data_IF_873750235241
#
_entry.id   IF_873750235241
#
_cell.length_a   1.000
_cell.length_b   1.000
_cell.length_c   1.000
_cell.angle_alpha   90.00
_cell.angle_beta   90.00
_cell.angle_gamma   90.00
#
_symmetry.space_group_name_H-M   'P 1'
#
loop_
_entity.id
_entity.type
_entity.pdbx_description
1 polymer ?
#
# COMPACT_ATOMS: atom_id res chain seq x y z
N UNK A 1 -13.99 6.11 14.89
CA UNK A 1 -13.17 5.55 13.71
C UNK A 1 -11.86 4.66 14.66
N UNK A 2 -11.88 3.56 14.01
CA UNK A 2 -10.59 2.98 14.79
C UNK A 2 -9.31 3.39 14.09
N UNK A 3 -8.88 3.81 14.55
CA UNK A 3 -6.93 3.69 14.23
C UNK A 3 -6.18 1.70 13.90
N UNK A 4 -7.23 1.19 14.61
CA UNK A 4 -6.29 -0.44 14.83
C UNK A 4 -6.24 -0.64 13.45
N UNK A 5 -5.28 -1.44 13.44
CA UNK A 5 -5.17 -1.85 11.92
C UNK A 5 -5.52 -3.37 11.84
N UNK A 6 -5.47 -3.82 12.73
CA UNK A 6 -6.41 -5.35 13.19
C UNK A 6 -7.84 -5.10 13.17
N UNK A 7 -8.53 -5.91 12.78
CA UNK A 7 -9.98 -5.87 12.32
C UNK A 7 -10.49 -7.09 13.13
N UNK A 8 -11.39 -7.05 13.87
CA UNK A 8 -12.22 -8.56 14.19
C UNK A 8 -12.40 -9.64 12.72
N UNK A 9 -12.78 -10.85 13.22
CA UNK A 9 -12.68 -11.42 11.79
C UNK A 9 -14.12 -11.05 11.31
N UNK A 10 -15.24 -10.73 12.20
CA UNK A 10 -16.56 -10.43 11.24
C UNK A 10 -16.37 -9.10 10.77
N UNK A 11 -15.50 -8.11 10.90
CA UNK A 11 -15.50 -6.96 10.23
C UNK A 11 -14.88 -7.38 8.56
N UNK A 12 -14.95 -8.51 8.49
CA UNK A 12 -14.03 -9.06 6.94
C UNK A 12 -15.00 -9.53 6.48
N UNK A 13 -16.41 -8.38 5.35
CA UNK A 13 -17.13 -9.50 4.51
C UNK A 13 -16.84 -10.76 3.96
N UNK A 14 -17.52 -12.02 3.77
CA UNK A 14 -16.95 -13.25 2.78
C UNK A 14 -17.09 -12.74 1.32
N UNK A 15 -18.11 -11.81 0.73
CA UNK A 15 -18.13 -11.38 0.03
C UNK A 15 -17.56 -10.13 -0.81
N UNK A 16 -16.23 -9.88 0.46
CA UNK A 16 -15.35 -8.85 -0.35
C UNK A 16 -14.55 -8.53 -1.67
N UNK A 17 -14.82 -9.48 -2.12
CA UNK A 17 -14.21 -10.07 -3.64
C UNK A 17 -15.15 -10.16 -4.74
N UNK A 18 -16.54 -10.26 -4.32
CA UNK A 18 -17.48 -10.57 -5.45
C UNK A 18 -17.24 -9.83 -6.48
N UNK A 19 -17.26 -8.54 -6.81
CA UNK A 19 -16.64 -7.50 -8.08
C UNK A 19 -15.13 -7.74 -8.66
N UNK A 20 -14.39 -8.56 -8.32
CA UNK A 20 -13.09 -8.86 -8.79
C UNK A 20 -13.50 -9.57 -10.15
N UNK A 21 -12.43 -8.69 -10.70
CA UNK A 21 -12.35 -9.11 -12.19
C UNK A 21 -10.44 -9.50 -12.68
N UNK A 22 -10.31 -10.04 -13.16
CA UNK A 22 -8.68 -10.66 -13.54
C UNK A 22 -8.16 -9.46 -14.45
N UNK A 23 -8.83 -8.41 -15.03
CA UNK A 23 -8.74 -7.08 -15.23
C UNK A 23 -7.44 -5.99 -15.81
N UNK A 24 -6.61 -6.54 -16.26
CA UNK A 24 -5.50 -5.07 -16.08
C UNK A 24 -5.34 -3.67 -15.92
N UNK A 25 -6.85 -3.07 -16.64
CA UNK A 25 -7.60 -2.11 -16.60
C UNK A 25 -7.96 -1.42 -15.11
N UNK A 26 -7.91 -0.04 -14.59
CA UNK A 26 -8.61 0.12 -13.47
C UNK A 26 -10.29 -0.38 -13.84
N UNK A 27 -10.69 -1.12 -12.04
CA UNK A 27 -12.04 -0.69 -12.13
C UNK A 27 -11.97 -0.56 -10.40
N UNK A 28 -13.22 -0.03 -10.33
CA UNK A 28 -13.42 0.22 -8.51
C UNK A 28 -13.67 -0.67 -8.32
N UNK A 29 -14.82 -1.69 -8.55
CA UNK A 29 -14.35 -3.26 -8.31
C UNK A 29 -13.08 -4.05 -7.26
N UNK A 30 -12.37 -4.08 -8.46
CA UNK A 30 -11.02 -4.09 -8.30
C UNK A 30 -10.47 -3.14 -7.39
N UNK A 31 -10.62 -2.23 -6.78
CA UNK A 31 -9.87 -1.59 -5.95
C UNK A 31 -9.89 -1.80 -4.58
N UNK A 32 -11.74 -2.13 -4.67
CA UNK A 32 -12.06 -2.48 -3.55
C UNK A 32 -11.33 -3.70 -2.49
N UNK A 33 -11.37 -4.74 -3.72
CA UNK A 33 -10.90 -6.23 -3.39
C UNK A 33 -9.85 -6.12 -2.79
N UNK A 34 -8.83 -4.76 -3.79
CA UNK A 34 -7.32 -5.13 -3.71
C UNK A 34 -7.40 -4.35 -1.82
N UNK A 35 -8.06 -3.31 -2.24
CA UNK A 35 -7.96 -2.34 -0.86
C UNK A 35 -8.70 -3.59 0.73
N UNK A 36 -9.69 -4.78 0.39
CA UNK A 36 -9.60 -5.40 1.60
C UNK A 36 -8.57 -6.27 1.81
N UNK A 37 -7.20 -7.06 0.82
CA UNK A 37 -6.36 -7.54 0.82
C UNK A 37 -5.08 -6.87 1.29
N UNK A 38 -5.28 -5.54 1.07
CA UNK A 38 -4.28 -4.70 1.82
C UNK A 38 -4.48 -3.92 3.19
N UNK A 39 -5.48 -4.56 3.73
CA UNK A 39 -6.33 -4.80 4.98
C UNK A 39 -5.71 -5.92 5.39
N UNK A 40 -5.82 -7.05 4.61
CA UNK A 40 -5.49 -8.48 5.34
C UNK A 40 -4.16 -8.56 5.58
N UNK A 41 -3.27 -7.77 5.22
CA UNK A 41 -1.73 -7.83 5.18
C UNK A 41 -1.37 -7.35 6.66
N UNK A 42 -2.16 -6.54 7.15
CA UNK A 42 -1.76 -6.11 8.61
C UNK A 42 -2.45 -7.52 9.25
N UNK A 43 -3.50 -8.04 9.11
CA UNK A 43 -3.51 -9.50 9.76
C UNK A 43 -2.13 -10.49 10.46
N UNK A 44 -0.93 -10.23 9.80
CA UNK A 44 -0.34 -11.44 9.60
C UNK A 44 0.53 -11.81 10.81
N UNK A 45 0.17 -11.13 12.66
CA UNK A 45 0.14 -11.96 13.61
C UNK A 45 -0.70 -12.93 13.78
N UNK A 46 -1.92 -12.81 13.08
CA UNK A 46 -2.94 -13.69 13.18
C UNK A 46 -3.04 -14.91 11.99
N UNK A 47 -2.15 -15.75 11.69
CA UNK A 47 -2.39 -16.56 10.48
C UNK A 47 -3.38 -17.38 10.28
N UNK A 48 -3.94 -18.10 11.24
CA UNK A 48 -5.48 -18.77 11.47
C UNK A 48 -6.07 -18.05 10.68
N UNK A 49 -6.38 -16.96 11.33
CA UNK A 49 -7.35 -15.67 10.92
C UNK A 49 -7.52 -15.39 9.87
N UNK A 50 -6.04 -14.93 9.15
CA UNK A 50 -6.45 -14.71 7.63
C UNK A 50 -6.23 -15.93 6.79
N UNK A 51 -5.88 -16.92 6.75
CA UNK A 51 -6.43 -18.13 6.49
C UNK A 51 -8.04 -18.64 6.28
N UNK A 52 -8.91 -18.25 7.36
CA UNK A 52 -10.22 -17.77 7.19
C UNK A 52 -10.80 -17.03 6.64
N UNK A 53 -10.09 -15.61 6.88
CA UNK A 53 -10.68 -15.06 5.69
C UNK A 53 -10.50 -14.92 4.09
N UNK A 54 -9.44 -15.66 3.61
CA UNK A 54 -8.79 -16.42 2.30
C UNK A 54 -9.92 -17.23 2.18
N UNK A 55 -10.17 -18.23 3.14
CA UNK A 55 -10.99 -19.43 2.59
C UNK A 55 -12.48 -19.05 2.29
N UNK A 56 -13.26 -17.91 3.04
CA UNK A 56 -14.49 -17.20 2.60
C UNK A 56 -14.51 -16.59 1.37
N UNK A 57 -13.29 -16.10 0.71
CA UNK A 57 -12.99 -15.41 -0.03
C UNK A 57 -12.91 -16.42 -1.45
N UNK A 58 -12.78 -17.52 -1.27
CA UNK A 58 -12.42 -18.19 -1.94
C UNK A 58 -11.14 -18.60 -2.70
N UNK A 59 -9.94 -18.24 -2.05
CA UNK A 59 -8.23 -18.11 -2.29
C UNK A 59 -7.74 -19.28 -1.37
N UNK A 60 -6.82 -19.61 -1.86
CA UNK A 60 -5.89 -20.32 -1.49
C UNK A 60 -4.14 -19.34 -0.79
N UNK A 61 -3.43 -19.77 0.40
CA UNK A 61 -2.78 -18.77 0.48
C UNK A 61 -0.98 -19.94 0.37
N UNK A 62 -0.50 -19.39 -0.64
CA UNK A 62 0.77 -19.97 -1.37
C UNK A 62 2.07 -19.93 -0.13
N UNK A 63 1.87 -18.63 -0.01
CA UNK A 63 2.84 -18.39 0.90
C UNK A 63 2.42 -17.00 1.67
N UNK A 64 3.20 -17.14 3.23
CA UNK A 64 2.57 -16.00 4.41
C UNK A 64 4.09 -15.74 5.03
N UNK A 65 4.59 -14.33 5.17
CA UNK A 65 5.16 -13.87 5.76
C UNK A 65 4.85 -12.84 6.58
N UNK A 66 5.12 -13.61 8.06
CA UNK A 66 4.90 -12.40 9.18
C UNK A 66 6.06 -11.84 9.97
N UNK A 67 6.02 -10.65 10.63
CA UNK A 67 7.26 -10.24 11.43
C UNK A 67 7.82 -11.62 12.43
N UNK A 68 7.85 -12.60 12.46
CA UNK A 68 7.58 -13.48 13.66
C UNK A 68 9.18 -13.76 13.76
N UNK A 69 10.24 -13.83 14.40
CA UNK A 69 11.27 -14.43 14.99
C UNK A 69 11.07 -15.98 14.85
N UNK A 70 10.28 -16.75 14.90
CA UNK A 70 9.99 -18.45 13.91
C UNK A 70 10.53 -18.38 12.60
N UNK A 71 10.20 -17.44 11.87
CA UNK A 71 10.84 -17.22 10.58
C UNK A 71 12.26 -17.34 9.98
N UNK A 72 13.00 -17.34 10.61
CA UNK A 72 14.40 -17.04 10.61
C UNK A 72 14.78 -15.49 9.45
N UNK A 73 13.57 -14.75 9.27
CA UNK A 73 14.03 -13.62 8.49
C UNK A 73 14.26 -12.44 9.38
N UNK A 74 15.10 -11.75 9.06
CA UNK A 74 15.58 -10.57 9.98
C UNK A 74 14.27 -9.91 10.56
N UNK A 75 14.66 -9.17 11.72
CA UNK A 75 13.52 -8.50 12.49
C UNK A 75 13.74 -7.06 11.62
N UNK A 76 12.38 -6.97 11.65
CA UNK A 76 11.39 -5.81 10.90
C UNK A 76 11.14 -5.96 9.13
N UNK A 77 11.15 -7.30 9.01
CA UNK A 77 11.18 -7.93 7.61
C UNK A 77 9.99 -7.40 6.97
N UNK A 78 9.10 -7.24 5.69
CA UNK A 78 8.21 -6.84 5.01
C UNK A 78 7.19 -7.87 5.74
N UNK A 79 5.70 -7.83 6.02
CA UNK A 79 4.89 -8.42 6.27
C UNK A 79 4.00 -8.77 5.06
N UNK A 80 4.07 -10.00 4.31
CA UNK A 80 3.38 -10.50 2.90
C UNK A 80 2.33 -11.81 3.10
N UNK A 81 1.38 -11.85 2.48
CA UNK A 81 0.45 -12.84 2.11
C UNK A 81 0.47 -12.64 0.73
N UNK A 82 0.82 -14.04 0.32
CA UNK A 82 0.34 -14.60 -1.18
C UNK A 82 -0.85 -14.95 -1.22
N UNK A 83 -2.06 -14.77 -2.19
CA UNK A 83 -3.09 -15.47 -2.00
C UNK A 83 -3.41 -15.73 -3.58
N UNK A 84 -4.24 -17.11 -4.24
CA UNK A 84 -4.36 -17.29 -4.89
C UNK A 84 -5.61 -17.81 -5.33
N UNK A 85 -6.68 -17.51 -6.58
CA UNK A 85 -7.99 -18.18 -6.74
C UNK A 85 -8.54 -16.79 -7.66
N UNK A 86 -9.85 -16.82 -8.21
CA UNK A 86 -10.19 -16.17 -8.82
C UNK A 86 -10.23 -15.87 -9.80
N UNK A 87 -9.01 -16.38 -11.05
CA UNK A 87 -8.54 -16.57 -11.96
C UNK A 87 -7.28 -15.62 -11.81
N UNK A 88 -6.67 -14.87 -10.47
CA UNK A 88 -5.25 -14.25 -10.33
C UNK A 88 -4.58 -15.15 -9.22
N UNK A 89 -3.10 -14.50 -9.39
CA UNK A 89 -2.70 -14.39 -7.71
C UNK A 89 -2.35 -13.04 -7.19
N UNK A 90 -2.44 -12.58 -5.99
CA UNK A 90 -2.37 -11.91 -5.30
C UNK A 90 -1.21 -11.62 -3.93
N UNK A 91 -0.55 -10.89 -4.51
CA UNK A 91 0.91 -10.43 -3.16
C UNK A 91 0.35 -9.14 -3.02
N UNK A 92 0.31 -9.16 -1.54
CA UNK A 92 0.21 -7.71 -0.93
C UNK A 92 1.18 -7.82 0.47
N UNK A 93 1.16 -6.75 0.97
CA UNK A 93 2.56 -6.01 1.21
C UNK A 93 1.28 -5.59 2.63
N UNK A 94 2.25 -5.91 4.10
CA UNK A 94 1.52 -4.76 5.16
C UNK A 94 2.43 -3.12 5.35
N UNK A 95 1.80 -2.08 5.29
CA UNK A 95 1.93 -0.95 5.65
C UNK A 95 2.46 -1.25 7.12
N UNK A 96 3.44 -0.01 7.28
CA UNK A 96 3.90 0.64 8.75
C UNK A 96 2.20 0.36 9.88
N UNK A 97 3.07 0.10 11.08
CA UNK A 97 1.87 0.40 12.23
C UNK A 97 1.78 1.92 12.21
N UNK A 98 0.26 2.39 12.29
CA UNK A 98 -0.06 3.65 11.94
C UNK A 98 0.42 4.69 13.54
N UNK A 99 1.02 3.64 14.37
CA UNK A 99 1.41 4.58 15.70
C UNK A 99 3.26 4.86 16.05
N UNK A 100 3.60 3.72 14.59
CA UNK A 100 5.13 4.39 14.56
C UNK A 100 5.39 5.04 13.09
N UNK A 101 3.96 5.78 12.46
CA UNK A 101 4.47 6.10 11.42
C UNK A 101 5.14 7.51 11.41
N UNK A 102 5.15 8.44 12.35
CA UNK A 102 5.61 9.59 12.82
C UNK A 102 7.37 9.58 12.81
N UNK A 103 7.88 8.02 13.37
CA UNK A 103 9.00 7.96 13.41
C UNK A 103 9.85 7.58 11.98
N UNK A 104 8.60 7.11 11.25
CA UNK A 104 9.16 6.68 9.41
C UNK A 104 9.11 7.87 8.55
N UNK A 105 8.20 8.80 8.94
CA UNK A 105 8.05 10.11 7.87
C UNK A 105 9.55 11.30 8.50
N UNK A 106 9.55 11.07 10.20
CA UNK A 106 10.42 11.55 10.67
C UNK A 106 11.77 11.45 10.49
N UNK A 107 12.35 10.20 10.11
CA UNK A 107 13.48 9.08 10.15
C UNK A 107 13.59 8.69 8.70
N UNK A 108 12.53 9.41 8.10
CA UNK A 108 12.63 8.68 6.43
C UNK A 108 13.92 9.37 5.46
N UNK A 109 15.33 8.85 5.90
CA UNK A 109 16.48 8.96 5.51
C UNK A 109 16.34 8.66 4.08
N UNK A 110 15.99 9.56 2.93
CA UNK A 110 15.67 8.99 1.60
C UNK A 110 17.09 8.74 0.96
N UNK A 111 17.95 7.77 1.50
CA UNK A 111 18.84 7.04 0.86
C UNK A 111 18.67 6.42 -0.42
N UNK A 112 18.81 7.02 -1.71
CA UNK A 112 18.70 6.11 -2.64
C UNK A 112 19.69 4.97 -3.17
N UNK A 113 19.19 3.88 -3.64
CA UNK A 113 20.22 2.77 -4.10
C UNK A 113 20.96 3.32 -5.02
N UNK A 114 22.08 2.17 -5.38
CA UNK A 114 23.03 2.62 -7.01
C UNK A 114 21.71 2.46 -7.74
N UNK A 115 20.64 1.68 -7.69
CA UNK A 115 19.40 1.50 -8.74
C UNK A 115 18.50 2.89 -8.92
N UNK A 116 19.00 3.70 -8.00
CA UNK A 116 17.71 4.52 -8.02
C UNK A 116 16.68 4.90 -7.32
N UNK A 117 16.64 3.64 -6.22
CA UNK A 117 15.73 2.80 -5.56
C UNK A 117 15.44 3.78 -4.17
N UNK A 118 14.76 3.99 -3.44
CA UNK A 118 14.78 4.02 -2.03
C UNK A 118 15.25 2.25 -1.40
N UNK A 119 16.33 2.87 -0.67
CA UNK A 119 16.99 1.93 -0.38
C UNK A 119 16.34 0.88 0.54
N UNK A 120 16.07 1.65 1.66
CA UNK A 120 14.85 0.50 2.51
C UNK A 120 13.80 -0.15 2.09
N UNK A 121 13.13 0.29 1.11
CA UNK A 121 12.19 -0.53 -0.10
C UNK A 121 12.15 -1.91 -0.35
N UNK A 122 14.01 -0.99 -0.81
CA UNK A 122 14.30 -2.52 -1.77
C UNK A 122 14.94 -3.71 -1.06
N UNK A 123 15.81 -2.89 -0.19
CA UNK A 123 16.18 -4.31 0.85
C UNK A 123 15.26 -4.98 1.37
N UNK A 124 13.86 -4.09 1.92
CA UNK A 124 12.84 -5.02 2.54
C UNK A 124 12.42 -6.27 1.35
N UNK A 125 12.17 -5.35 0.31
CA UNK A 125 11.59 -6.13 -0.97
C UNK A 125 12.80 -7.94 -1.04
N UNK A 126 13.93 -7.33 -1.47
CA UNK A 126 14.92 -8.26 -1.60
C UNK A 126 14.55 -9.51 -0.37
N UNK A 127 14.57 -8.84 0.74
CA UNK A 127 14.62 -10.14 2.11
C UNK A 127 13.20 -11.18 1.66
N UNK A 128 12.35 -10.76 1.28
CA UNK A 128 11.27 -11.47 1.15
C UNK A 128 11.05 -12.02 -0.43
N UNK A 129 11.80 -11.46 -1.24
CA UNK A 129 11.67 -12.05 -2.73
C UNK A 129 11.83 -13.43 -2.88
N UNK A 130 12.50 -14.33 -2.09
CA UNK A 130 12.66 -15.64 -2.62
C UNK A 130 11.52 -16.56 -2.57
N UNK A 131 11.04 -16.21 -1.41
CA UNK A 131 9.44 -16.45 -1.05
C UNK A 131 8.07 -16.18 -2.11
N UNK A 132 8.48 -14.62 -2.16
CA UNK A 132 7.37 -14.47 -3.21
C UNK A 132 7.33 -14.93 -4.58
N UNK A 133 8.80 -15.44 -4.94
CA UNK A 133 9.29 -16.11 -6.37
C UNK A 133 9.05 -17.43 -6.22
N UNK A 134 9.35 -17.76 -5.09
CA UNK A 134 8.88 -19.55 -5.47
C UNK A 134 7.25 -19.37 -5.19
N UNK A 135 5.87 -18.59 -4.54
CA UNK A 135 4.65 -18.68 -4.92
C UNK A 135 4.14 -18.31 -6.06
N UNK A 136 4.72 -17.25 -6.96
CA UNK A 136 4.45 -17.08 -8.41
C UNK A 136 5.18 -18.21 -9.10
N UNK A 137 6.45 -18.73 -8.78
CA UNK A 137 6.48 -19.50 -9.86
C UNK A 137 5.91 -20.95 -10.09
N UNK A 138 5.70 -21.38 -8.59
CA UNK A 138 4.22 -22.57 -8.25
C UNK A 138 3.10 -22.44 -8.43
N UNK A 139 2.56 -21.00 -8.96
CA UNK A 139 1.33 -20.93 -8.86
C UNK A 139 0.29 -22.11 -9.72
N UNK A 140 -1.05 -21.92 -9.82
CA UNK A 140 -1.47 -23.25 -10.44
C UNK A 140 -1.62 -22.94 -11.74
N UNK A 141 -2.07 -21.54 -12.51
CA UNK A 141 -1.98 -21.63 -13.65
C UNK A 141 -1.36 -20.11 -13.95
N UNK A 142 -0.10 -20.43 -14.29
CA UNK A 142 1.00 -19.55 -15.18
C UNK A 142 0.56 -18.76 -15.55
N UNK A 143 -0.33 -18.52 -16.19
CA UNK A 143 -1.09 -17.61 -17.53
C UNK A 143 -1.47 -16.45 -16.78
N UNK A 144 -2.42 -16.82 -15.41
CA UNK A 144 -3.17 -15.94 -14.34
C UNK A 144 -2.12 -14.52 -14.43
N UNK A 145 -3.06 -13.40 -14.52
CA UNK A 145 -2.51 -12.39 -13.94
C UNK A 145 -1.84 -12.01 -12.09
N UNK A 146 -0.95 -11.57 -11.99
CA UNK A 146 -0.66 -10.76 -10.97
C UNK A 146 -1.23 -9.74 -10.46
N UNK A 147 -1.54 -9.62 -9.24
CA UNK A 147 -2.11 -8.25 -8.63
C UNK A 147 -0.98 -8.15 -7.33
N UNK A 148 -0.52 -6.84 -7.01
CA UNK A 148 0.43 -6.58 -6.32
C UNK A 148 -0.33 -5.69 -5.48
N UNK A 149 -0.28 -5.22 -4.23
CA UNK A 149 -1.23 -3.86 -3.59
C UNK A 149 -0.37 -3.96 -1.90
N UNK A 150 -0.87 -2.93 -1.60
CA UNK A 150 -0.78 -2.79 -0.41
C UNK A 150 -1.14 -0.78 -0.12
N UNK A 151 -0.84 -0.79 1.33
CA UNK A 151 -1.28 0.63 2.10
C UNK A 151 0.04 1.28 2.44
N UNK A 152 0.36 2.62 2.19
CA UNK A 152 0.79 3.09 2.81
C UNK A 152 2.50 2.72 2.71
N UNK A 153 3.35 2.17 3.09
CA UNK A 153 4.50 1.88 2.97
C UNK A 153 4.65 0.00 2.22
N UNK A 154 3.30 -0.43 2.33
CA UNK A 154 3.29 -1.85 2.12
C UNK A 154 2.74 -1.46 0.20
N UNK A 155 2.31 -0.13 0.13
CA UNK A 155 1.94 0.47 -1.48
C UNK A 155 3.73 0.28 -2.30
N UNK A 156 4.38 1.00 -1.41
CA UNK A 156 6.10 1.11 -2.20
C UNK A 156 6.45 0.12 -2.03
N UNK A 157 6.48 -1.22 -1.50
CA UNK A 157 6.80 -2.43 -1.58
C UNK A 157 6.12 -2.98 -2.36
N UNK A 158 5.16 -3.18 -2.62
CA UNK A 158 4.19 -3.80 -4.01
C UNK A 158 4.95 -3.17 -5.30
N UNK A 159 4.79 -2.14 -5.22
CA UNK A 159 5.50 -1.15 -6.23
C UNK A 159 6.54 -1.81 -7.32
N UNK A 160 7.56 -2.24 -6.03
CA UNK A 160 9.07 -2.72 -6.30
C UNK A 160 8.76 -4.55 -6.50
N UNK A 161 8.20 -4.97 -6.13
CA UNK A 161 7.81 -6.37 -6.00
C UNK A 161 7.58 -6.67 -7.31
N UNK A 162 6.03 -5.89 -7.69
CA UNK A 162 5.93 -5.83 -9.48
C UNK A 162 7.01 -5.50 -10.55
N UNK A 163 7.37 -4.08 -10.27
CA UNK A 163 8.44 -4.01 -11.02
C UNK A 163 9.49 -5.43 -11.28
N UNK A 164 10.18 -6.47 -10.16
CA UNK A 164 10.85 -7.52 -10.19
C UNK A 164 10.34 -8.43 -11.03
N UNK A 165 8.64 -8.76 -10.15
CA UNK A 165 7.87 -9.98 -10.89
C UNK A 165 7.55 -10.00 -12.18
N UNK A 166 7.81 -8.79 -13.32
CA UNK A 166 7.68 -8.62 -14.50
C UNK A 166 8.75 -9.01 -15.20
N UNK A 167 9.68 -9.23 -14.98
CA UNK A 167 10.70 -9.76 -15.14
C UNK A 167 10.83 -11.62 -15.18
N UNK A 168 10.17 -11.76 -14.50
CA UNK A 168 9.95 -13.49 -14.29
C UNK A 168 9.47 -14.09 -15.48
N UNK A 169 9.97 -15.08 -15.68
CA UNK A 169 10.04 -16.19 -16.45
C UNK A 169 8.15 -16.69 -16.48
N UNK A 170 7.31 -16.33 -17.46
CA UNK A 170 5.63 -17.10 -17.65
C UNK A 170 5.31 -16.00 -16.58
N UNK A 171 5.45 -14.77 -16.23
CA UNK A 171 4.54 -13.57 -15.69
C UNK A 171 4.37 -12.60 -17.32
N UNK A 172 3.43 -12.93 -17.77
CA UNK A 172 2.51 -12.26 -18.63
C UNK A 172 1.53 -10.95 -18.97
N UNK A 173 0.94 -10.51 -17.44
CA UNK A 173 0.21 -9.70 -17.24
C UNK A 173 0.70 -9.34 -15.01
N UNK A 174 1.20 -7.78 -14.66
CA UNK A 174 1.16 -7.64 -13.52
C UNK A 174 0.19 -6.57 -13.74
N UNK A 175 -0.39 -6.20 -12.43
CA UNK A 175 -1.38 -5.26 -12.37
C UNK A 175 -0.75 -4.93 -10.48
N UNK A 176 -1.04 -3.18 -10.69
CA UNK A 176 -1.04 -2.78 -9.10
C UNK A 176 -1.91 -1.81 -8.78
N UNK A 177 -1.92 -2.29 -7.32
CA UNK A 177 -3.22 -0.99 -6.72
C UNK A 177 -2.54 -0.57 -4.86
N UNK A 178 -2.56 0.67 -5.58
CA UNK A 178 -1.88 1.28 -4.05
C UNK A 178 -2.35 1.72 -3.25
N UNK A 179 -2.65 2.18 -2.06
CA UNK A 179 -3.51 2.91 -1.15
C UNK A 179 -2.43 3.96 -0.28
N UNK A 180 -2.57 5.50 -0.48
CA UNK A 180 -1.76 6.05 0.22
C UNK A 180 -0.18 5.68 0.06
N UNK A 181 0.43 5.44 -1.09
CA UNK A 181 1.65 4.84 -1.00
C UNK A 181 2.65 5.80 -1.38
N UNK A 182 3.81 5.92 -0.48
CA UNK A 182 5.20 6.94 -1.04
C UNK A 182 5.49 6.69 -2.31
N UNK A 183 6.64 7.66 -2.90
CA UNK A 183 7.07 7.87 -3.77
C UNK A 183 8.58 6.48 -3.39
N UNK A 184 9.07 5.81 -4.77
CA UNK A 184 9.83 4.60 -4.28
C UNK A 184 11.11 4.54 -5.05
N UNK A 185 11.30 5.58 -5.73
CA UNK A 185 12.58 5.36 -6.56
C UNK A 185 12.75 6.96 -7.59
N UNK A 186 13.73 7.41 -7.84
CA UNK A 186 14.16 8.65 -8.70
C UNK A 186 13.41 8.22 -10.44
N UNK A 187 14.57 9.46 -10.79
CA UNK A 187 14.15 9.03 -12.64
C UNK A 187 14.40 8.17 -13.05
N UNK A 188 15.78 7.17 -13.05
CA UNK A 188 16.37 6.11 -13.90
C UNK A 188 14.83 4.91 -13.82
N UNK A 189 14.52 4.66 -12.04
CA UNK A 189 13.40 3.65 -11.74
C UNK A 189 12.12 4.34 -13.17
N UNK A 190 11.61 5.45 -12.63
CA UNK A 190 10.52 6.15 -13.30
C UNK A 190 10.57 5.62 -14.88
N UNK A 191 11.53 6.21 -15.48
CA UNK A 191 12.25 6.04 -16.57
C UNK A 191 11.89 4.50 -17.26
N UNK A 192 12.70 3.39 -16.54
CA UNK A 192 12.35 1.68 -16.68
C UNK A 192 11.02 1.10 -16.63
N UNK A 193 10.48 2.01 -15.87
CA UNK A 193 9.15 1.31 -15.19
C UNK A 193 7.80 0.73 -16.00
N UNK A 194 8.28 -0.38 -16.71
CA UNK A 194 7.41 -0.65 -17.45
C UNK A 194 5.69 -0.70 -17.28
N UNK A 195 5.51 -0.80 -15.94
CA UNK A 195 4.11 -1.34 -15.30
C UNK A 195 3.02 0.15 -15.40
N UNK A 196 3.74 1.33 -16.00
CA UNK A 196 2.71 2.27 -15.95
C UNK A 196 1.47 2.26 -16.42
N UNK A 197 0.85 1.48 -17.26
CA UNK A 197 -0.43 1.72 -17.54
C UNK A 197 -1.20 0.40 -17.07
N UNK A 198 -0.70 -0.38 -16.08
CA UNK A 198 -1.40 -1.47 -14.93
C UNK A 198 -0.76 -1.21 -14.10
N UNK A 199 -0.55 0.35 -12.98
CA UNK A 199 -0.20 0.40 -11.96
C UNK A 199 -1.34 1.33 -11.36
N UNK A 200 -1.81 1.65 -10.42
CA UNK A 200 -3.37 2.63 -10.15
C UNK A 200 -3.07 2.78 -8.59
N UNK A 201 -2.36 4.15 -8.17
CA UNK A 201 -2.10 4.58 -7.21
C UNK A 201 -3.56 5.45 -6.62
N UNK A 202 -4.30 4.74 -5.73
CA UNK A 202 -5.12 5.99 -5.09
C UNK A 202 -4.85 6.58 -4.20
N UNK A 203 -5.24 7.79 -3.93
CA UNK A 203 -4.93 8.86 -3.13
C UNK A 203 -6.41 9.44 -2.38
N UNK A 204 -6.21 9.15 -1.83
CA UNK A 204 -7.56 10.23 -0.86
C UNK A 204 -7.47 11.46 -0.20
N UNK A 205 -7.71 12.28 -0.35
CA UNK A 205 -8.22 13.41 0.17
C UNK A 205 -6.48 14.33 0.09
N UNK A 206 -6.03 14.57 1.28
CA UNK A 206 -4.89 15.27 1.43
C UNK A 206 -4.04 14.36 2.03
N UNK A 207 -3.94 13.41 1.60
CA UNK A 207 -2.94 12.42 2.35
C UNK A 207 -1.67 12.76 2.30
N UNK A 208 -1.30 12.71 3.16
CA UNK A 208 0.41 13.30 3.56
C UNK A 208 1.48 12.23 2.35
N UNK A 209 1.50 10.46 2.60
CA UNK A 209 2.18 9.93 2.41
C UNK A 209 2.71 9.74 1.00
N UNK A 210 1.88 9.97 0.03
CA UNK A 210 2.26 10.27 -1.45
C UNK A 210 3.11 11.31 -1.46
N UNK A 211 3.25 12.31 -0.61
CA UNK A 211 4.25 13.78 -0.89
C UNK A 211 5.57 12.94 -0.72
N UNK A 212 5.93 11.89 0.36
CA UNK A 212 7.01 11.51 0.68
C UNK A 212 7.74 10.45 -0.24
N UNK A 213 8.93 9.77 -0.23
CA UNK A 213 10.13 11.57 0.29
C UNK A 213 9.66 12.63 -0.75
N UNK A 214 10.41 13.66 -0.54
CA UNK A 214 10.21 15.03 -1.70
C UNK A 214 10.57 15.00 -2.50
N UNK A 215 10.08 15.32 -3.54
CA UNK A 215 10.76 15.20 -5.10
C UNK A 215 12.05 15.91 -5.31
N UNK A 216 12.30 17.01 -4.14
CA UNK A 216 13.21 17.60 -4.24
C UNK A 216 14.28 17.65 -3.05
N UNK A 217 15.23 17.47 -2.58
CA UNK A 217 16.26 17.14 -3.27
C UNK A 217 16.74 15.93 -4.70
N UNK A 218 15.46 14.72 -3.89
CA UNK A 218 16.16 13.72 -4.09
C UNK A 218 15.87 12.89 -5.37
N UNK A 219 14.84 14.18 -6.07
CA UNK A 219 14.23 13.52 -7.92
C UNK A 219 13.31 12.44 -7.66
N UNK A 220 12.89 12.33 -6.43
CA UNK A 220 11.83 10.98 -6.20
C UNK A 220 10.50 11.29 -6.71
N UNK A 221 10.08 10.46 -7.96
CA UNK A 221 8.99 9.69 -8.21
C UNK A 221 7.91 9.22 -8.32
N UNK A 222 6.43 9.30 -8.55
CA UNK A 222 5.82 8.11 -8.86
C UNK A 222 5.48 7.33 -9.90
N UNK A 223 5.49 6.32 -10.44
CA UNK A 223 4.80 5.12 -11.30
C UNK A 223 3.39 5.36 -11.30
N UNK A 224 2.97 4.91 -12.55
CA UNK A 224 1.71 4.85 -12.70
C UNK A 224 0.39 5.52 -12.65
N UNK A 225 -0.45 5.58 -12.78
CA UNK A 225 -1.65 6.19 -12.96
C UNK A 225 -2.32 7.03 -11.85
N UNK A 226 -2.33 7.66 -11.28
CA UNK A 226 -2.81 8.53 -10.00
C UNK A 226 -4.27 8.68 -10.28
N UNK A 227 -5.32 8.01 -9.14
CA UNK A 227 -6.67 8.07 -8.97
C UNK A 227 -6.70 8.99 -8.01
N UNK A 228 -7.28 10.12 -7.86
CA UNK A 228 -7.59 11.14 -6.54
C UNK A 228 -9.02 11.65 -6.17
N UNK A 229 -8.83 10.95 -5.25
CA UNK A 229 -10.35 10.87 -4.54
C UNK A 229 -10.13 12.51 -3.84
N UNK A 230 -11.73 13.26 -4.33
CA UNK A 230 -11.89 14.81 -3.87
C UNK A 230 -11.83 14.63 -2.20
N UNK A 231 -11.38 15.74 -1.43
CA UNK A 231 -11.36 15.89 0.04
C UNK A 231 -13.36 15.53 0.54
N UNK A 232 -13.19 14.62 1.39
CA UNK A 232 -14.69 14.01 2.01
C UNK A 232 -15.30 13.53 0.94
N UNK A 233 -15.15 13.39 -0.53
CA UNK A 233 -15.25 12.62 -1.64
C UNK A 233 -15.22 11.23 -1.58
N UNK A 234 -15.77 10.63 -2.34
CA UNK A 234 -15.47 9.20 -2.68
C UNK A 234 -14.81 9.05 -4.30
N UNK A 235 -14.02 7.64 -4.41
CA UNK A 235 -13.52 7.70 -5.60
C UNK A 235 -14.43 6.84 -6.94
N UNK A 236 -15.09 7.98 -7.91
CA UNK A 236 -16.02 7.76 -8.73
C UNK A 236 -15.81 6.60 -9.94
N UNK A 237 -14.41 6.08 -9.93
CA UNK A 237 -14.33 5.04 -10.96
C UNK A 237 -13.56 5.55 -12.41
N UNK A 238 -13.73 6.56 -12.66
CA UNK A 238 -13.01 7.71 -13.69
C UNK A 238 -11.55 7.72 -13.22
N UNK A 239 -10.92 7.11 -14.34
CA UNK A 239 -9.13 7.12 -13.80
C UNK A 239 -9.06 8.87 -14.80
N UNK A 240 -9.13 9.93 -13.44
CA UNK A 240 -9.06 10.90 -14.35
C UNK A 240 -8.15 11.13 -15.50
N UNK A 241 -8.64 11.92 -16.02
CA UNK A 241 -7.73 11.94 -17.56
C UNK A 241 -6.00 12.52 -17.37
N UNK A 242 -5.58 11.65 -17.09
CA UNK A 242 -3.61 11.97 -16.83
C UNK A 242 -3.23 12.10 -17.86
N UNK A 243 -3.72 13.59 -17.88
CA UNK A 243 -1.97 13.93 -18.97
C UNK A 243 -0.93 13.47 -18.58
N UNK A 244 -0.14 13.16 -19.16
CA UNK A 244 1.62 13.07 -18.77
C UNK A 244 2.39 13.99 -17.98
N UNK A 245 1.25 15.63 -18.15
CA UNK A 245 1.93 16.41 -17.45
C UNK A 245 1.24 16.01 -15.78
N UNK A 246 0.54 15.92 -15.54
CA UNK A 246 -0.16 15.39 -13.98
C UNK A 246 0.96 14.81 -13.05
N UNK A 247 1.71 13.45 -13.89
CA UNK A 247 2.99 13.55 -13.38
C UNK A 247 3.68 13.61 -12.76
N UNK A 248 4.25 15.06 -13.60
CA UNK A 248 5.00 16.15 -13.54
C UNK A 248 4.53 17.56 -13.18
N UNK A 249 3.41 17.36 -12.56
CA UNK A 249 2.89 18.80 -11.92
C UNK A 249 3.76 18.23 -10.55
N UNK A 250 4.78 19.25 -10.07
CA UNK A 250 5.07 20.04 -8.53
C UNK A 250 3.65 19.36 -7.54
N UNK A 251 3.38 18.67 -6.88
CA UNK A 251 2.06 17.78 -6.29
C UNK A 251 2.37 19.69 -5.35
N UNK A 252 0.69 20.15 -5.84
CA UNK A 252 0.69 21.32 -5.08
C UNK A 252 0.81 21.62 -3.45
N UNK A 253 0.66 20.35 -2.57
CA UNK A 253 1.25 20.30 -1.30
C UNK A 253 2.85 19.79 -1.56
N UNK A 254 3.67 20.12 -2.07
CA UNK A 254 5.32 20.59 -2.42
C UNK A 254 5.46 21.97 -1.46
N UNK A 255 4.42 22.98 -1.76
CA UNK A 255 4.83 24.07 -1.46
C UNK A 255 3.74 23.67 0.24
N UNK A 256 3.25 23.18 0.36
CA UNK A 256 2.31 23.21 1.71
C UNK A 256 3.36 22.25 2.77
N UNK A 257 4.26 21.58 2.01
CA UNK A 257 5.51 20.60 2.84
C UNK A 257 6.30 21.84 3.52
N UNK A 258 6.90 22.75 2.89
CA UNK A 258 7.78 23.61 3.17
C UNK A 258 7.38 24.67 4.21
N UNK A 259 5.67 24.54 4.16
CA UNK A 259 4.75 25.67 4.80
C UNK A 259 4.64 24.85 6.36
N UNK A 260 4.56 23.42 5.76
CA UNK A 260 3.87 21.98 7.07
C UNK A 260 5.03 21.30 7.81
N UNK A 261 6.58 21.83 7.16
CA UNK A 261 7.56 21.58 8.66
C UNK A 261 7.17 22.34 9.97
N UNK A 262 6.64 23.57 9.94
CA UNK A 262 5.83 23.96 11.05
C UNK A 262 4.47 23.42 11.65
N UNK A 263 3.53 22.42 11.05
CA UNK A 263 2.71 21.59 11.75
C UNK A 263 2.86 20.17 12.35
N UNK A 264 4.44 20.38 11.89
CA UNK A 264 5.39 18.91 12.62
C UNK A 264 5.01 19.29 14.26
N UNK A 265 4.51 20.39 14.74
CA UNK A 265 4.32 20.68 16.20
C UNK A 265 2.89 19.73 16.38
N UNK A 266 2.36 19.38 15.22
CA UNK A 266 0.59 18.76 15.86
C UNK A 266 1.23 17.22 16.09
N UNK A 267 1.95 17.09 15.04
CA UNK A 267 3.03 15.01 15.29
C UNK A 267 3.48 15.46 16.83
N UNK A 268 3.69 16.18 17.11
CA UNK A 268 4.32 16.30 18.59
C UNK A 268 2.89 15.69 19.47
N UNK A 269 1.87 16.18 19.07
CA UNK A 269 0.44 16.12 20.07
C UNK A 269 0.73 14.15 19.99
N UNK A 270 1.01 13.66 18.77
CA UNK A 270 0.81 12.03 18.63
C UNK A 270 1.48 11.41 19.74
N UNK A 271 2.92 11.83 20.08
CA UNK A 271 3.58 11.78 20.89
C UNK A 271 2.99 11.36 22.59
N UNK A 272 2.20 12.15 22.47
CA UNK A 272 1.33 12.64 24.02
C UNK A 272 0.26 11.24 24.07
N UNK A 273 -0.16 11.15 22.60
CA UNK A 273 -0.90 10.22 22.56
C UNK A 273 -0.83 8.88 23.23
N UNK A 274 0.08 8.37 22.29
CA UNK A 274 1.13 6.82 22.68
C UNK A 274 1.24 6.88 24.21
N UNK A 275 1.36 7.73 24.84
CA UNK A 275 1.12 7.18 26.81
C UNK A 275 -0.26 7.25 27.54
N UNK A 276 -1.28 7.43 26.43
CA UNK A 276 -2.54 7.40 27.19
C UNK A 276 -3.34 6.05 26.98
N UNK A 277 -2.52 5.03 25.65
CA UNK A 277 -3.11 3.71 25.84
C UNK A 277 -4.61 3.56 24.74
N UNK A 278 -4.51 2.51 24.14
CA UNK A 278 -5.07 2.29 22.97
C UNK A 278 -7.37 2.90 22.79
N UNK A 279 -7.86 2.64 23.96
CA UNK A 279 -9.16 3.19 24.38
C UNK A 279 -9.48 4.70 23.85
N UNK A 280 -8.31 5.48 23.98
CA UNK A 280 -8.78 6.72 24.21
C UNK A 280 -8.20 7.61 22.44
N UNK A 281 -8.27 6.45 22.08
CA UNK A 281 -7.35 7.13 20.63
C UNK A 281 -8.78 7.34 19.28
N UNK A 282 -9.16 6.52 19.74
CA UNK A 282 -10.89 6.41 18.65
C UNK A 282 -11.39 8.40 18.98
N UNK A 283 -11.52 8.37 20.44
CA UNK A 283 -11.60 9.86 20.38
C UNK A 283 -10.95 10.62 20.18
N UNK A 284 -9.11 10.88 20.09
CA UNK A 284 -9.28 11.77 19.56
C UNK A 284 -8.72 11.80 18.06
N UNK A 285 -9.14 10.79 17.55
CA UNK A 285 -8.74 11.06 15.97
C UNK A 285 -9.72 12.33 15.24
N UNK A 286 -10.18 12.76 15.86
CA UNK A 286 -11.01 13.67 15.12
C UNK A 286 -9.78 15.50 15.41
N UNK A 287 -8.93 14.89 16.42
CA UNK A 287 -8.35 16.04 16.13
C UNK A 287 -6.61 15.70 15.62
N UNK A 288 -6.52 15.04 14.95
CA UNK A 288 -5.18 14.48 14.18
C UNK A 288 -5.70 15.67 12.75
N UNK A 289 -4.30 16.20 12.39
CA UNK A 289 -4.36 16.87 11.46
C UNK A 289 -4.89 15.95 10.18
N UNK A 290 -5.64 16.81 9.17
CA UNK A 290 -6.08 16.22 8.40
C UNK A 290 -5.78 15.50 7.02
N UNK A 291 -4.30 16.03 6.69
CA UNK A 291 -3.14 14.89 5.75
C UNK A 291 -3.29 13.60 6.51
N UNK A 292 -3.25 13.68 8.03
CA UNK A 292 -2.60 12.16 8.37
C UNK A 292 -4.50 11.44 8.69
N UNK A 293 -5.30 12.06 8.81
CA UNK A 293 -7.09 11.04 9.27
C UNK A 293 -7.07 10.86 7.88
N UNK A 294 -6.77 11.07 6.30
CA UNK A 294 -6.97 10.66 5.02
C UNK A 294 -5.99 10.01 4.83
N UNK A 295 -4.63 9.36 5.22
CA UNK A 295 -3.64 8.51 4.96
C UNK A 295 -4.94 7.33 6.15
N UNK A 296 -5.28 7.22 7.17
CA UNK A 296 -5.82 5.78 7.38
C UNK A 296 -6.87 5.16 6.70
N UNK A 297 -6.45 3.55 7.05
CA UNK A 297 -7.21 2.45 6.26
C UNK A 297 -8.74 2.79 6.11
N UNK A 298 -9.55 2.86 7.75
CA UNK A 298 -10.84 3.43 7.19
C UNK A 298 -11.19 4.47 6.22
N UNK A 299 -10.27 5.64 6.09
CA UNK A 299 -10.58 6.67 5.36
C UNK A 299 -10.48 6.01 4.00
N UNK A 300 -10.00 5.29 3.36
CA UNK A 300 -9.75 4.79 1.97
C UNK A 300 -11.13 3.65 2.21
N UNK A 301 -11.17 2.76 2.89
CA UNK A 301 -12.67 2.03 2.74
C UNK A 301 -13.70 3.27 2.69
N UNK A 302 -14.00 4.02 3.46
CA UNK A 302 -15.07 5.37 2.84
C UNK A 302 -14.90 5.69 1.91
N UNK A 303 -14.09 6.24 1.22
CA UNK A 303 -13.50 6.89 -0.10
C UNK A 303 -14.32 5.63 -1.55
N UNK A 304 -13.88 4.48 -0.68
CA UNK A 304 -14.38 3.42 -1.76
C UNK A 304 -15.68 2.79 -1.38
N UNK A 305 -16.36 3.72 -0.98
CA UNK A 305 -17.90 3.46 -0.68
C UNK A 305 -17.85 1.97 0.03
N UNK A 306 -16.90 1.67 0.82
CA UNK A 306 -16.71 0.35 1.63
C UNK A 306 -17.00 0.62 3.15
N UNK A 307 -18.31 -0.10 4.23
CA UNK A 307 -18.43 0.39 5.02
C UNK A 307 -17.80 -0.60 5.88
N UNK A 308 -17.66 -0.39 6.98
CA UNK A 308 -16.56 -1.21 7.62
C UNK A 308 -17.23 -1.66 9.29
#
# INVERSE_FOLDING_TARGET
MSFLVELARGAYPDNALNGFTASSQFGLDNARAMMWLSQLAYETAHRDKVKSILDAWHLTMPAFIANDPATGLPPRSACVVVAAGRGATFVTFAGSDPLKFEDWITDFNAVQSADDLHRGFADAVETVWPVIQAAIANRPAPGEPLFFTGHSLGGALAVLAAARAAHEPNVQTTVVYTFGSPRTGGSAFFNGYALGNSTFRLINGTDIVPTVPPAQPGDYRHVGQSIQCPTDGRFDGAPGQISAAAANKPDIIDGAIAAGLADIRALAAFRLIRRIGPRPLDRLAGALPRMVRDHVPANYFRALSITL
#
